data_IF_403381760673
#
_entry.id   IF_403381760673
#
_cell.length_a   1.000
_cell.length_b   1.000
_cell.length_c   1.000
_cell.angle_alpha   90.00
_cell.angle_beta   90.00
_cell.angle_gamma   90.00
#
_symmetry.space_group_name_H-M   'P 1'
#
loop_
_entity.id
_entity.type
_entity.pdbx_description
1 polymer ?
#
# COMPACT_ATOMS: atom_id res chain seq x y z
N UNK A 1 -1.62 -27.09 -0.83
CA UNK A 1 -2.10 -25.36 -0.26
C UNK A 1 -0.99 -25.21 -0.79
N UNK A 2 -1.48 -23.52 -0.72
CA UNK A 2 -0.19 -22.17 -0.70
C UNK A 2 -0.69 -21.97 1.12
N UNK A 3 0.36 -21.08 1.29
CA UNK A 3 0.41 -20.13 2.49
C UNK A 3 -0.63 -19.12 2.16
N UNK A 4 -1.08 -18.63 0.91
CA UNK A 4 -2.38 -17.73 0.88
C UNK A 4 -3.20 -18.50 0.95
N UNK A 5 -3.10 -19.98 0.96
CA UNK A 5 -4.56 -20.96 1.08
C UNK A 5 -5.11 -20.96 2.94
N UNK A 6 -3.93 -20.41 3.63
CA UNK A 6 -4.22 -21.03 5.41
C UNK A 6 -5.27 -19.73 5.59
N UNK A 7 -5.92 -20.06 6.48
CA UNK A 7 -6.84 -19.55 7.53
C UNK A 7 -6.15 -18.25 8.46
N UNK A 8 -6.59 -17.25 8.80
CA UNK A 8 -5.50 -16.81 9.87
C UNK A 8 -5.84 -16.93 11.21
N UNK A 9 -4.68 -17.22 12.05
CA UNK A 9 -5.06 -17.06 13.22
C UNK A 9 -5.29 -15.53 14.11
N UNK A 10 -6.07 -15.44 14.82
CA UNK A 10 -7.13 -14.50 15.48
C UNK A 10 -5.89 -13.49 15.80
N UNK A 11 -4.25 -13.57 16.33
CA UNK A 11 -3.92 -12.39 16.12
C UNK A 11 -2.97 -12.07 14.66
N UNK A 12 -2.98 -12.96 14.07
CA UNK A 12 -2.50 -12.62 12.36
C UNK A 12 -3.41 -11.78 11.61
N UNK A 13 -2.53 -11.70 10.50
CA UNK A 13 -2.67 -10.54 9.54
C UNK A 13 -1.64 -10.88 8.28
N UNK A 14 -2.29 -10.50 6.75
CA UNK A 14 -1.68 -10.70 5.50
C UNK A 14 -0.76 -9.22 5.43
N UNK A 15 0.26 -9.44 5.42
CA UNK A 15 1.37 -8.31 5.44
C UNK A 15 1.65 -8.01 3.76
N UNK A 16 2.57 -7.00 3.59
CA UNK A 16 3.41 -7.06 2.48
C UNK A 16 3.70 -8.22 1.51
N UNK A 17 3.02 -8.24 0.35
CA UNK A 17 3.85 -9.40 -0.09
C UNK A 17 2.68 -10.94 0.36
N UNK A 18 1.56 -10.94 0.67
CA UNK A 18 0.97 -12.15 1.21
C UNK A 18 1.55 -12.92 2.47
N UNK A 19 2.61 -12.40 2.47
CA UNK A 19 2.81 -12.80 3.81
C UNK A 19 1.86 -12.73 5.16
N UNK A 20 2.27 -13.97 5.39
CA UNK A 20 1.38 -13.89 7.39
C UNK A 20 2.14 -13.24 8.21
N UNK A 21 1.53 -12.26 8.96
CA UNK A 21 2.64 -11.87 9.97
C UNK A 21 1.41 -11.75 11.23
N UNK A 22 2.07 -11.91 12.42
CA UNK A 22 1.43 -11.71 13.86
C UNK A 22 1.07 -10.12 14.18
N UNK A 23 0.18 -9.56 15.31
CA UNK A 23 0.43 -8.51 15.79
C UNK A 23 0.81 -8.15 16.93
N UNK A 24 1.57 -7.38 17.65
CA UNK A 24 2.02 -7.03 18.74
C UNK A 24 0.38 -6.93 19.72
N UNK A 25 0.28 -7.38 20.83
CA UNK A 25 -0.84 -7.11 21.60
C UNK A 25 -0.98 -6.30 21.91
N UNK A 26 -1.93 -5.10 22.35
CA UNK A 26 -2.32 -3.93 22.85
C UNK A 26 -1.38 -3.49 24.62
N UNK A 27 -1.94 -5.12 25.06
CA UNK A 27 -0.66 -5.14 26.39
C UNK A 27 0.27 -5.02 26.06
N UNK A 28 1.02 -5.59 25.31
CA UNK A 28 2.58 -5.56 25.37
C UNK A 28 3.08 -4.26 24.83
N UNK A 29 2.29 -3.55 24.11
CA UNK A 29 2.68 -1.66 23.97
C UNK A 29 2.18 -1.24 25.23
N UNK A 30 1.01 -1.47 25.97
CA UNK A 30 1.07 -0.89 27.17
C UNK A 30 1.52 -0.79 28.35
N UNK A 31 2.60 -2.19 28.47
CA UNK A 31 3.47 -2.82 29.34
C UNK A 31 4.58 -1.48 29.19
N UNK A 32 5.28 -0.78 28.15
CA UNK A 32 6.35 -0.24 28.02
C UNK A 32 5.88 1.39 27.99
N UNK A 33 6.05 1.93 29.35
CA UNK A 33 5.72 4.01 29.42
C UNK A 33 5.94 4.38 28.01
N UNK A 34 7.06 4.60 27.73
CA UNK A 34 7.49 5.31 26.34
C UNK A 34 6.35 5.04 25.25
N UNK A 35 6.32 3.41 24.80
CA UNK A 35 5.14 3.28 24.14
C UNK A 35 3.80 3.41 24.35
N UNK A 36 3.42 3.38 25.70
CA UNK A 36 2.15 3.69 25.98
C UNK A 36 1.79 5.27 25.99
N UNK A 37 2.57 5.84 26.03
CA UNK A 37 2.46 7.74 25.94
C UNK A 37 2.44 8.18 24.44
N UNK A 38 3.06 7.45 23.46
CA UNK A 38 3.46 7.46 22.50
C UNK A 38 1.73 7.26 21.60
N UNK A 39 1.13 6.14 22.38
CA UNK A 39 0.52 5.31 21.60
C UNK A 39 -1.52 6.22 22.11
N UNK A 40 -0.87 6.60 23.53
CA UNK A 40 -2.16 7.64 24.20
C UNK A 40 -2.10 8.85 23.35
N UNK A 41 -1.30 9.77 23.03
CA UNK A 41 -1.01 10.61 22.21
C UNK A 41 -1.28 10.36 20.91
N UNK A 42 -0.59 9.48 20.56
CA UNK A 42 -1.16 9.09 18.90
C UNK A 42 -3.00 9.04 18.34
N UNK A 43 -3.13 7.63 19.16
CA UNK A 43 -4.87 7.86 19.44
C UNK A 43 -5.79 9.09 20.06
N UNK A 44 -5.29 10.10 20.66
CA UNK A 44 -5.69 11.61 20.59
C UNK A 44 -5.98 12.24 19.44
N UNK A 45 -4.83 12.11 18.52
CA UNK A 45 -4.69 12.59 17.11
C UNK A 45 -5.64 11.94 16.08
N UNK A 46 -5.23 10.53 16.10
CA UNK A 46 -5.67 9.93 15.46
C UNK A 46 -7.04 8.50 15.29
N UNK A 47 -7.93 9.59 16.42
CA UNK A 47 -9.33 8.88 16.56
C UNK A 47 -9.34 7.45 16.40
N UNK A 48 -8.64 7.15 17.88
CA UNK A 48 -8.09 5.51 17.49
C UNK A 48 -7.61 4.77 18.72
N UNK A 49 -7.73 3.62 19.37
CA UNK A 49 -7.27 3.10 20.00
C UNK A 49 -6.41 2.12 19.73
N UNK A 50 -4.88 2.28 20.15
CA UNK A 50 -3.88 1.43 19.87
C UNK A 50 -3.50 0.33 20.49
N UNK A 51 -4.50 -0.09 21.66
CA UNK A 51 -4.21 -1.08 22.57
C UNK A 51 -5.58 -1.92 22.48
N UNK A 52 -6.66 -1.37 21.62
CA UNK A 52 -7.39 -2.39 21.39
C UNK A 52 -7.00 -3.27 20.03
N UNK A 53 -6.84 -4.55 20.92
CA UNK A 53 -6.81 -5.74 19.63
C UNK A 53 -7.23 -5.41 18.41
N UNK A 54 -8.90 -5.59 18.32
CA UNK A 54 -9.92 -6.08 17.94
C UNK A 54 -9.84 -4.94 16.69
N UNK A 55 -9.42 -3.75 16.92
CA UNK A 55 -9.86 -2.42 16.14
C UNK A 55 -8.35 -2.81 15.67
N UNK A 56 -7.19 -2.98 16.20
CA UNK A 56 -6.12 -3.12 15.69
C UNK A 56 -5.50 -3.97 14.56
N UNK A 57 -6.61 -5.25 14.30
CA UNK A 57 -6.53 -6.24 13.70
C UNK A 57 -7.25 -5.33 12.36
N UNK A 58 -8.43 -5.20 12.60
CA UNK A 58 -9.26 -4.42 11.25
C UNK A 58 -8.50 -3.49 10.43
N UNK A 59 -7.89 -2.40 11.55
CA UNK A 59 -7.14 -1.43 10.40
C UNK A 59 -6.02 -2.37 9.77
N UNK A 60 -4.79 -3.53 10.68
CA UNK A 60 -4.12 -4.09 9.95
C UNK A 60 -4.60 -5.08 8.92
N UNK A 61 -5.72 -5.46 8.85
CA UNK A 61 -6.76 -6.06 7.30
C UNK A 61 -6.39 -5.18 6.28
N UNK A 62 -7.47 -4.05 6.48
CA UNK A 62 -7.51 -3.01 5.89
C UNK A 62 -6.53 -2.39 5.32
N UNK A 63 -5.24 -2.18 6.19
CA UNK A 63 -3.74 -1.57 5.37
C UNK A 63 -3.80 -2.70 4.08
N UNK A 64 -3.64 -3.85 4.08
CA UNK A 64 -3.23 -5.13 3.55
C UNK A 64 -4.17 -4.74 2.39
N UNK A 65 -5.41 -4.83 2.04
CA UNK A 65 -6.32 -4.88 0.95
C UNK A 65 -6.43 -3.32 0.21
N UNK A 66 -6.23 -2.24 1.03
CA UNK A 66 -5.37 -1.24 0.39
C UNK A 66 -4.19 -1.06 -0.55
N UNK A 67 -3.29 -2.13 0.01
CA UNK A 67 -1.97 -1.84 -0.75
C UNK A 67 -2.39 -3.24 -1.66
N UNK A 68 -2.68 -3.96 -1.55
CA UNK A 68 -2.95 -5.47 -2.44
C UNK A 68 -4.00 -4.49 -3.54
N UNK A 69 -4.90 -3.06 -3.83
CA UNK A 69 -5.47 -2.86 -4.74
C UNK A 69 -4.62 -1.42 -5.12
N UNK A 70 -3.33 -1.19 -4.35
CA UNK A 70 -2.36 -0.59 -4.99
C UNK A 70 -1.65 -1.46 -6.42
N UNK A 71 -1.11 -2.76 -5.50
CA UNK A 71 -0.14 -3.16 -6.49
C UNK A 71 -0.89 -4.01 -7.86
N UNK A 72 -2.50 -4.31 -7.83
CA UNK A 72 -2.78 -4.60 -8.79
C UNK A 72 -3.73 -3.46 -10.02
N UNK A 73 -3.84 -2.17 -9.73
CA UNK A 73 -3.68 -1.56 -10.08
C UNK A 73 -2.60 -0.64 -10.97
N UNK A 74 -1.39 -0.92 -10.14
CA UNK A 74 0.17 -1.03 -10.71
C UNK A 74 0.25 -1.59 -11.91
N UNK A 75 -0.29 -2.76 -11.72
CA UNK A 75 0.08 -4.29 -12.26
C UNK A 75 -0.77 -4.27 -14.31
N UNK A 76 -2.32 -3.65 -13.63
CA UNK A 76 -2.81 -3.40 -14.82
C UNK A 76 -2.67 -2.37 -15.71
N UNK A 77 -1.90 -1.25 -15.20
CA UNK A 77 -1.31 -0.18 -16.19
C UNK A 77 -0.20 -0.82 -16.43
N UNK A 78 0.60 -1.02 -15.94
CA UNK A 78 2.30 -1.78 -16.46
C UNK A 78 2.35 -2.57 -17.15
N UNK A 79 1.50 -3.68 -17.15
CA UNK A 79 1.20 -4.69 -18.37
C UNK A 79 1.20 -3.78 -19.68
N UNK A 80 0.22 -3.47 -19.61
CA UNK A 80 -0.44 -2.95 -21.41
C UNK A 80 0.36 -1.85 -21.54
N UNK A 81 0.85 -1.19 -20.69
CA UNK A 81 2.41 0.01 -21.10
C UNK A 81 3.51 -1.00 -21.66
N UNK A 82 4.00 -1.89 -20.66
CA UNK A 82 5.08 -2.47 -21.05
C UNK A 82 4.81 -3.43 -22.91
N UNK A 83 3.45 -3.60 -23.14
CA UNK A 83 3.28 -4.57 -24.58
C UNK A 83 3.18 -3.42 -25.33
N UNK A 84 3.04 -2.40 -24.98
CA UNK A 84 3.01 -0.91 -25.70
C UNK A 84 4.44 -0.67 -26.28
N UNK A 85 5.22 -0.35 -25.78
CA UNK A 85 6.33 0.21 -25.16
C UNK A 85 7.42 -0.44 -26.04
N UNK A 86 7.27 -2.54 -25.99
CA UNK A 86 7.82 -3.28 -26.60
C UNK A 86 7.70 -3.37 -27.92
N UNK A 87 6.29 -3.44 -28.54
CA UNK A 87 5.43 -2.99 -29.80
C UNK A 87 6.27 -2.19 -30.50
N UNK A 88 6.27 -1.02 -29.89
CA UNK A 88 6.83 0.73 -30.46
C UNK A 88 8.63 0.18 -30.47
N UNK A 89 8.69 -0.29 -29.91
CA UNK A 89 10.74 -0.49 -29.97
C UNK A 89 11.25 -1.41 -31.35
N UNK A 90 10.53 -2.42 -31.14
CA UNK A 90 10.18 -3.67 -32.39
C UNK A 90 9.98 -3.17 -33.75
N UNK A 91 8.62 -2.38 -33.51
CA UNK A 91 8.44 -1.89 -34.95
C UNK A 91 9.33 -0.60 -35.36
N UNK A 92 9.87 0.14 -34.50
CA UNK A 92 11.31 0.88 -34.27
C UNK A 92 12.49 0.57 -35.50
N UNK A 93 12.80 -0.56 -34.58
CA UNK A 93 14.16 -1.23 -35.67
C UNK A 93 13.88 -1.96 -36.24
N UNK A 94 12.75 -2.47 -36.48
CA UNK A 94 12.66 -3.42 -37.38
C UNK A 94 12.03 -3.04 -39.45
N UNK A 95 11.46 -2.02 -38.75
CA UNK A 95 10.80 -1.04 -39.78
C UNK A 95 11.14 0.32 -39.97
N UNK A 96 10.71 1.00 -38.90
CA UNK A 96 10.92 2.23 -39.51
C UNK A 96 12.47 3.06 -39.55
N UNK A 97 13.28 2.16 -39.25
CA UNK A 97 14.60 2.62 -38.86
C UNK A 97 15.62 2.24 -41.06
N UNK A 98 14.82 1.00 -41.60
CA UNK A 98 15.30 0.54 -42.65
C UNK A 98 14.78 0.97 -43.57
N UNK A 99 13.14 1.37 -43.52
CA UNK A 99 12.10 1.05 -44.94
C UNK A 99 11.65 2.59 -45.01
N UNK A 100 11.46 3.28 -44.06
CA UNK A 100 10.85 4.52 -44.20
C UNK A 100 11.37 5.84 -44.27
N UNK A 101 10.94 6.82 -45.01
CA UNK A 101 11.48 7.95 -45.28
C UNK A 101 11.30 9.10 -44.00
N UNK A 102 12.20 10.14 -43.62
CA UNK A 102 12.46 10.97 -42.85
C UNK A 102 10.96 11.82 -42.69
N UNK A 103 10.21 11.98 -42.92
CA UNK A 103 8.92 12.12 -42.90
C UNK A 103 8.49 11.37 -41.86
N UNK A 104 7.63 10.47 -42.38
CA UNK A 104 7.76 8.62 -41.55
C UNK A 104 7.68 9.20 -40.38
N UNK A 105 9.40 8.66 -40.37
CA UNK A 105 10.26 8.79 -39.05
C UNK A 105 9.69 9.71 -38.06
N UNK A 106 9.76 10.81 -38.43
CA UNK A 106 9.40 12.42 -37.66
C UNK A 106 7.57 12.17 -37.05
N UNK A 107 6.77 11.49 -38.25
CA UNK A 107 5.49 11.07 -38.02
C UNK A 107 5.25 10.18 -36.76
N UNK A 108 6.10 8.92 -36.52
CA UNK A 108 6.08 7.94 -35.39
C UNK A 108 6.55 9.13 -34.57
N UNK A 109 7.93 9.58 -34.81
CA UNK A 109 8.57 10.48 -33.39
C UNK A 109 7.02 11.36 -32.26
N UNK A 110 6.35 12.01 -32.81
CA UNK A 110 5.59 12.51 -32.29
C UNK A 110 4.34 11.31 -32.15
N UNK A 111 3.97 10.29 -32.81
CA UNK A 111 2.94 9.14 -32.76
C UNK A 111 4.28 8.11 -31.63
N UNK A 112 4.73 7.33 -31.90
CA UNK A 112 5.53 6.74 -31.11
C UNK A 112 5.96 7.53 -29.52
N UNK A 113 6.19 8.83 -29.42
CA UNK A 113 6.38 9.84 -28.81
C UNK A 113 4.86 9.75 -27.90
N UNK A 114 3.44 10.27 -28.52
CA UNK A 114 2.26 10.64 -27.66
C UNK A 114 1.72 9.58 -27.27
N UNK A 115 2.23 8.09 -27.29
CA UNK A 115 1.59 6.77 -26.59
C UNK A 115 2.21 7.01 -25.31
N UNK A 116 3.81 7.45 -25.08
CA UNK A 116 4.49 7.62 -24.01
C UNK A 116 3.69 8.39 -23.42
N UNK A 117 3.50 9.68 -23.92
CA UNK A 117 2.72 10.78 -22.38
C UNK A 117 1.23 10.15 -21.70
N UNK A 118 0.53 10.02 -22.97
CA UNK A 118 -0.72 9.16 -22.53
C UNK A 118 -0.32 7.89 -21.46
N UNK A 119 0.03 7.29 -21.52
CA UNK A 119 0.90 6.30 -20.48
C UNK A 119 1.25 6.99 -19.06
N UNK A 120 1.75 7.87 -19.24
CA UNK A 120 2.41 8.34 -18.11
C UNK A 120 1.04 9.44 -17.36
N UNK A 121 0.49 9.88 -17.94
CA UNK A 121 -0.60 10.25 -17.75
C UNK A 121 -1.81 9.55 -17.06
N UNK A 122 -1.84 8.34 -17.92
CA UNK A 122 -2.81 7.80 -16.79
C UNK A 122 -2.69 6.95 -15.89
N UNK A 123 -0.94 6.74 -15.69
CA UNK A 123 -0.27 6.55 -14.38
C UNK A 123 -0.66 7.34 -13.39
N UNK A 124 -0.58 8.76 -13.55
CA UNK A 124 -0.27 9.65 -12.61
C UNK A 124 -1.71 10.35 -12.23
N UNK A 125 -2.52 9.91 -12.98
CA UNK A 125 -4.23 10.19 -12.29
C UNK A 125 -4.79 8.73 -11.93
N UNK A 126 -4.19 7.99 -11.83
CA UNK A 126 -4.34 6.63 -11.43
C UNK A 126 -3.93 6.59 -9.65
N UNK A 127 -2.59 7.29 -9.86
CA UNK A 127 -2.10 7.19 -8.68
C UNK A 127 -2.08 8.44 -7.82
N UNK A 128 -2.81 9.50 -8.35
CA UNK A 128 -3.61 10.47 -7.43
C UNK A 128 -4.70 10.23 -6.66
N UNK A 129 -5.12 9.53 -7.53
CA UNK A 129 -6.55 8.81 -7.25
C UNK A 129 -6.82 8.02 -6.32
N UNK A 130 -5.29 6.75 -6.22
CA UNK A 130 -5.32 6.24 -5.03
C UNK A 130 -4.76 6.49 -3.89
N UNK A 131 -4.00 7.32 -3.73
CA UNK A 131 -3.26 8.33 -2.82
C UNK A 131 -4.12 9.34 -2.22
N UNK A 132 -4.76 9.94 -2.85
CA UNK A 132 -6.29 11.27 -2.50
C UNK A 132 -7.24 10.82 -1.87
N UNK A 133 -7.97 9.56 -1.75
CA UNK A 133 -8.66 8.92 -1.33
C UNK A 133 -8.78 9.10 0.42
N UNK A 134 -9.29 9.97 0.76
CA UNK A 134 -9.27 10.14 2.36
C UNK A 134 -9.38 9.16 3.09
N UNK A 135 -10.90 7.99 3.00
CA UNK A 135 -10.98 6.97 4.34
C UNK A 135 -9.21 6.18 4.42
N UNK A 136 -8.42 5.62 2.95
CA UNK A 136 -7.43 5.13 3.01
C UNK A 136 -6.19 6.00 3.35
N UNK A 137 -6.52 6.89 3.55
CA UNK A 137 -5.18 8.03 4.29
C UNK A 137 -5.64 7.45 5.96
N UNK A 138 -6.65 8.02 6.20
CA UNK A 138 -6.85 7.46 7.12
C UNK A 138 -6.50 6.85 7.88
N UNK A 139 -6.66 4.99 7.36
CA UNK A 139 -6.33 3.94 8.03
C UNK A 139 -4.75 3.75 7.97
N UNK A 140 -4.20 4.05 6.46
CA UNK A 140 -2.60 4.69 6.01
C UNK A 140 -1.57 5.37 7.69
N UNK A 141 -2.65 6.46 8.01
CA UNK A 141 -1.71 7.02 8.77
C UNK A 141 -1.37 6.24 10.35
N UNK A 142 -3.35 5.86 10.73
CA UNK A 142 -3.23 5.24 11.97
C UNK A 142 -2.04 3.80 11.72
N UNK A 143 -2.00 3.14 10.67
CA UNK A 143 -0.94 1.87 10.47
C UNK A 143 0.66 2.35 10.38
N UNK A 144 0.61 3.89 10.00
CA UNK A 144 2.17 4.51 10.29
C UNK A 144 2.39 4.74 11.39
N UNK A 145 1.37 5.42 12.84
CA UNK A 145 1.43 5.65 14.30
C UNK A 145 1.52 4.23 14.93
N UNK A 146 0.61 2.99 14.53
CA UNK A 146 0.98 1.77 15.30
C UNK A 146 2.30 1.29 15.00
N UNK A 147 2.87 1.29 13.86
CA UNK A 147 4.33 1.11 13.23
C UNK A 147 5.51 2.25 14.50
N UNK A 148 4.87 3.09 14.07
CA UNK A 148 5.94 4.28 15.37
C UNK A 148 6.11 3.96 16.76
N UNK A 149 4.56 3.74 17.66
CA UNK A 149 4.53 3.12 18.98
C UNK A 149 5.27 1.86 18.98
N UNK A 150 4.95 1.06 18.10
CA UNK A 150 6.14 -0.18 18.34
C UNK A 150 7.51 -0.20 18.12
N UNK A 151 8.06 0.20 17.03
CA UNK A 151 9.37 0.59 17.01
C UNK A 151 9.91 1.20 18.34
N UNK A 152 9.04 2.24 18.89
CA UNK A 152 9.77 2.99 20.24
C UNK A 152 9.57 1.46 21.27
N UNK A 153 8.08 0.84 21.38
CA UNK A 153 8.36 -0.76 21.99
C UNK A 153 9.76 -1.44 22.32
N UNK A 154 10.24 -1.59 20.95
CA UNK A 154 11.08 -2.63 20.74
C UNK A 154 12.14 -2.02 21.23
N UNK A 155 12.77 -0.31 20.86
CA UNK A 155 13.52 0.21 21.65
C UNK A 155 14.03 0.29 22.88
N UNK A 156 12.79 0.20 23.50
CA UNK A 156 12.88 0.10 24.85
C UNK A 156 12.53 -1.62 25.93
N UNK A 157 12.90 -2.67 24.88
CA UNK A 157 13.34 -3.58 25.28
C UNK A 157 12.15 -4.42 24.77
N UNK A 158 10.67 -4.66 24.73
CA UNK A 158 9.76 -5.19 24.57
C UNK A 158 9.96 -6.15 23.84
N UNK A 159 10.13 -7.64 24.29
CA UNK A 159 9.76 -8.37 23.49
C UNK A 159 8.21 -8.71 22.38
N UNK A 160 9.02 -8.77 21.38
CA UNK A 160 7.74 -8.15 20.13
C UNK A 160 8.20 -9.68 19.21
N UNK A 161 7.07 -9.42 18.61
CA UNK A 161 6.65 -11.03 17.27
C UNK A 161 8.59 -10.97 16.10
N UNK A 162 9.63 -11.58 15.98
CA UNK A 162 10.63 -11.56 15.14
C UNK A 162 10.33 -11.16 13.92
N UNK A 163 8.92 -10.81 13.12
CA UNK A 163 8.54 -10.27 12.02
C UNK A 163 7.53 -9.49 11.72
N UNK A 164 7.92 -7.96 12.13
CA UNK A 164 6.71 -6.51 12.70
C UNK A 164 6.80 -5.82 12.96
N UNK A 165 5.89 -4.56 12.46
CA UNK A 165 4.58 -4.90 11.24
C UNK A 165 5.63 -3.82 10.22
N UNK A 166 6.13 -4.80 9.65
CA UNK A 166 7.10 -4.33 7.98
C UNK A 166 6.43 -3.82 7.32
N UNK A 167 5.62 -2.50 7.00
CA UNK A 167 4.58 -2.05 6.24
C UNK A 167 5.45 -0.66 5.48
N UNK A 168 5.23 -0.49 4.16
CA UNK A 168 6.29 -0.09 3.55
C UNK A 168 6.50 1.45 3.96
N UNK A 169 7.62 2.25 4.04
CA UNK A 169 7.50 3.73 4.55
C UNK A 169 6.66 4.86 3.27
N UNK A 170 5.06 5.07 3.59
CA UNK A 170 4.75 6.05 2.73
C UNK A 170 4.10 7.46 3.57
N UNK A 171 4.65 8.12 4.08
CA UNK A 171 5.07 9.20 4.45
C UNK A 171 3.88 10.16 3.70
N UNK A 172 4.19 10.67 2.52
CA UNK A 172 3.26 11.54 1.80
C UNK A 172 1.92 11.00 1.16
N UNK A 173 1.30 9.26 1.83
CA UNK A 173 0.15 9.15 1.39
C UNK A 173 -0.85 8.71 2.76
N UNK A 174 -0.32 9.02 4.27
CA UNK A 174 -0.78 8.79 5.78
C UNK A 174 -1.39 10.29 6.08
N UNK A 175 -2.06 11.31 5.45
CA UNK A 175 -2.71 12.58 6.53
C UNK A 175 -3.56 12.17 7.04
N UNK A 176 -3.99 12.14 7.89
CA UNK A 176 -5.16 12.03 8.54
C UNK A 176 -6.28 12.89 8.29
N UNK A 177 -7.74 12.82 8.00
CA UNK A 177 -8.93 13.49 7.92
C UNK A 177 -9.73 12.45 9.13
N UNK A 178 -9.90 13.24 9.58
CA UNK A 178 -11.38 12.91 10.66
C UNK A 178 -12.62 12.81 9.93
N UNK A 179 -12.70 14.25 9.32
CA UNK A 179 -14.47 14.02 8.63
C UNK A 179 -13.89 12.62 7.64
N UNK A 180 -13.48 12.08 7.38
CA UNK A 180 -13.34 10.72 6.26
C UNK A 180 -13.86 9.62 7.02
N UNK A 181 -14.97 9.02 6.15
CA UNK A 181 -15.93 7.71 6.35
C UNK A 181 -14.96 6.44 6.81
N UNK A 182 -15.31 5.92 7.54
CA UNK A 182 -14.58 4.92 8.26
C UNK A 182 -14.79 3.82 7.35
N UNK A 183 -13.84 3.08 7.14
CA UNK A 183 -13.47 1.22 6.00
C UNK A 183 -14.13 0.66 6.65
N UNK A 184 -15.14 -0.56 6.60
CA UNK A 184 -15.15 -1.79 7.16
C UNK A 184 -14.67 -2.75 6.06
N UNK A 185 -14.40 -3.70 6.33
CA UNK A 185 -13.76 -5.08 5.78
C UNK A 185 -14.98 -5.73 5.06
N UNK A 186 -14.75 -5.69 3.68
CA UNK A 186 -15.54 -6.84 3.10
C UNK A 186 -15.97 -7.77 3.94
N UNK A 187 -16.65 -8.53 3.71
CA UNK A 187 -17.86 -9.59 4.61
C UNK A 187 -16.80 -10.65 3.97
N UNK A 188 -16.03 -10.87 3.00
CA UNK A 188 -15.38 -12.30 2.54
C UNK A 188 -14.02 -11.78 3.09
N UNK A 189 -13.72 -10.86 4.13
CA UNK A 189 -12.14 -10.44 4.72
C UNK A 189 -12.46 -10.65 6.29
N UNK A 190 -14.28 -11.09 6.75
CA UNK A 190 -14.50 -11.17 8.02
C UNK A 190 -14.07 -12.55 8.97
N UNK A 191 -14.29 -13.35 7.53
CA UNK A 191 -14.40 -14.83 7.20
C UNK A 191 -12.93 -15.75 6.72
N UNK A 192 -12.15 -15.13 7.31
CA UNK A 192 -10.70 -15.29 6.34
C UNK A 192 -9.38 -15.13 7.08
#
# INVERSE_FOLDING_TARGET
MSEDDRELEPDEYRARAGIIRKMVPGANLAAVPAARELGESEGRRLEFDFFDDDAVLKMLRLRYLDQEKLNSAGMWLGIPAAFALVGMFVYWGGYVQYWESSKNQTLYYAACGAVVAFIVLLYVITLTRHWGNRPRQKVRARAAAYRAIAHVAVRHGAELPEFYPHYGPYPFAANFHSDAEELELPDEASSR
#
